data_IF_231992073657
#
_entry.id   IF_231992073657
#
_cell.length_a   1.000
_cell.length_b   1.000
_cell.length_c   1.000
_cell.angle_alpha   90.00
_cell.angle_beta   90.00
_cell.angle_gamma   90.00
#
_symmetry.space_group_name_H-M   'P 1'
#
loop_
_entity.id
_entity.type
_entity.pdbx_description
1 polymer ?
#
# COMPACT_ATOMS: atom_id res chain seq x y z
N UNK A 1 -3.67 39.44 14.91
CA UNK A 1 -4.00 37.55 14.53
C UNK A 1 -2.74 37.07 14.07
N UNK A 2 -2.07 35.99 15.23
CA UNK A 2 -0.44 35.44 15.50
C UNK A 2 -0.88 34.40 14.40
N UNK A 3 -0.43 33.97 13.07
CA UNK A 3 -0.78 32.87 12.50
C UNK A 3 0.20 32.12 13.03
N UNK A 4 -0.21 31.07 13.83
CA UNK A 4 0.59 30.35 14.37
C UNK A 4 1.55 29.38 13.53
N UNK A 5 2.36 29.49 12.96
CA UNK A 5 3.06 28.66 12.45
C UNK A 5 3.98 27.39 12.75
N UNK A 6 3.01 26.14 13.04
CA UNK A 6 3.18 24.99 13.26
C UNK A 6 3.84 24.71 12.45
N UNK A 7 5.54 24.21 12.67
CA UNK A 7 6.36 23.49 11.81
C UNK A 7 6.37 22.34 12.29
N UNK A 8 5.68 21.64 11.29
CA UNK A 8 5.52 19.89 11.17
C UNK A 8 6.78 19.45 11.57
N UNK A 9 7.10 18.27 12.65
CA UNK A 9 8.04 17.42 12.60
C UNK A 9 8.09 16.49 11.74
N UNK A 10 8.65 16.46 10.39
CA UNK A 10 8.52 15.05 9.97
C UNK A 10 9.30 14.11 9.69
N UNK A 11 9.42 14.06 11.09
CA UNK A 11 10.39 12.41 11.91
C UNK A 11 9.20 11.92 12.61
N UNK A 12 8.20 12.74 13.09
CA UNK A 12 6.99 12.18 13.71
C UNK A 12 5.70 11.62 13.33
N UNK A 13 5.55 12.07 12.25
CA UNK A 13 4.55 12.20 11.19
C UNK A 13 4.39 11.39 10.11
N UNK A 14 3.28 10.46 9.50
CA UNK A 14 2.76 9.49 8.26
C UNK A 14 2.70 10.11 7.31
N UNK A 15 3.49 9.91 6.48
CA UNK A 15 3.67 10.39 4.85
C UNK A 15 2.28 10.59 4.38
N UNK A 16 1.05 9.46 4.19
CA UNK A 16 0.34 9.25 4.15
C UNK A 16 -0.74 9.55 4.68
N UNK A 17 -1.45 10.21 5.71
CA UNK A 17 -2.01 10.55 6.55
C UNK A 17 -1.85 11.58 7.49
N UNK A 18 -0.66 12.28 7.58
CA UNK A 18 0.61 12.96 8.35
C UNK A 18 -0.56 13.02 9.88
N UNK A 19 -1.10 11.79 10.21
CA UNK A 19 -1.12 10.89 11.50
C UNK A 19 0.61 11.12 12.88
N UNK A 20 0.71 11.45 13.78
CA UNK A 20 1.51 10.98 14.53
C UNK A 20 1.14 9.23 15.36
N UNK A 21 1.77 8.55 14.50
CA UNK A 21 1.41 7.53 16.00
C UNK A 21 2.45 7.12 17.05
N UNK A 22 2.73 5.87 17.80
CA UNK A 22 3.95 5.87 18.76
C UNK A 22 4.73 4.81 18.28
N UNK A 23 4.15 3.84 17.02
CA UNK A 23 4.60 3.04 15.92
C UNK A 23 4.48 3.48 14.96
N UNK A 24 5.87 3.74 14.38
CA UNK A 24 6.34 3.74 12.79
C UNK A 24 7.17 3.47 12.04
N UNK A 25 7.33 2.90 10.75
CA UNK A 25 7.95 2.12 10.27
C UNK A 25 8.26 3.12 9.27
N UNK A 26 9.63 2.54 8.24
CA UNK A 26 10.32 3.53 7.57
C UNK A 26 9.77 3.09 5.92
N UNK A 27 9.74 4.09 5.20
CA UNK A 27 8.99 3.35 3.85
C UNK A 27 10.13 2.70 3.07
N UNK A 28 11.16 2.96 3.38
CA UNK A 28 12.16 2.52 3.05
C UNK A 28 12.73 0.73 2.84
N UNK A 29 12.48 0.42 4.40
CA UNK A 29 12.93 -0.26 5.17
C UNK A 29 12.65 -2.23 4.54
N UNK A 30 13.16 -2.78 4.29
CA UNK A 30 13.45 -4.23 3.39
C UNK A 30 12.69 -5.33 4.88
N UNK A 31 12.49 -4.83 5.49
CA UNK A 31 12.69 -5.52 7.18
C UNK A 31 11.18 -6.01 7.48
N UNK A 32 10.67 -4.89 7.29
CA UNK A 32 9.14 -4.41 7.42
C UNK A 32 7.85 -5.17 6.21
N UNK A 33 8.84 -5.33 5.00
CA UNK A 33 8.04 -5.98 3.94
C UNK A 33 7.86 -7.59 4.02
N UNK A 34 7.22 -7.98 5.40
CA UNK A 34 7.42 -9.46 5.25
C UNK A 34 6.21 -9.97 4.53
N UNK A 35 5.18 -9.32 3.86
CA UNK A 35 4.12 -9.82 3.24
C UNK A 35 4.41 -9.53 1.66
N UNK A 36 5.25 -9.44 1.25
CA UNK A 36 5.35 -8.57 -0.47
C UNK A 36 6.58 -8.53 -0.75
N UNK A 37 7.01 -9.41 -1.86
CA UNK A 37 8.59 -8.72 -2.56
C UNK A 37 8.36 -7.98 -3.38
N UNK A 38 7.15 -6.71 -3.54
CA UNK A 38 7.16 -5.88 -4.25
C UNK A 38 6.95 -4.30 -2.97
N UNK A 39 8.71 -3.49 -3.23
CA UNK A 39 8.79 -2.36 -2.63
C UNK A 39 7.47 -1.82 -2.11
N UNK A 40 7.47 -1.46 -0.69
CA UNK A 40 6.83 -0.44 -0.16
C UNK A 40 5.93 0.73 -1.03
N UNK A 41 7.19 1.71 -1.77
CA UNK A 41 7.37 2.79 -2.33
C UNK A 41 6.12 2.91 -3.57
N UNK A 42 6.72 1.34 -4.03
CA UNK A 42 5.78 0.74 -5.46
C UNK A 42 4.57 0.35 -5.20
N UNK A 43 4.20 0.23 -4.26
CA UNK A 43 2.74 -0.58 -3.57
C UNK A 43 2.09 0.59 -3.43
N UNK A 44 2.89 1.81 -2.41
CA UNK A 44 2.07 3.16 -2.58
C UNK A 44 1.84 3.43 -3.71
N UNK A 45 2.40 3.67 -4.92
CA UNK A 45 2.54 4.68 -6.35
C UNK A 45 1.24 3.83 -6.59
N UNK A 46 1.06 2.75 -6.71
CA UNK A 46 0.18 1.70 -7.20
C UNK A 46 -0.98 1.48 -6.92
N UNK A 47 -1.22 1.70 -5.38
CA UNK A 47 -2.33 1.94 -5.15
C UNK A 47 -3.32 3.43 -4.73
N UNK A 48 -2.32 4.43 -4.53
CA UNK A 48 -3.01 5.91 -4.12
C UNK A 48 -2.38 6.74 -4.89
N UNK A 49 -1.72 6.55 -6.44
CA UNK A 49 -1.02 7.41 -6.88
C UNK A 49 -0.19 8.60 -6.47
N UNK A 50 0.43 8.12 -5.11
CA UNK A 50 1.39 8.84 -4.53
C UNK A 50 3.11 8.39 -4.94
N UNK A 51 3.74 9.53 -5.06
CA UNK A 51 5.06 8.84 -5.50
C UNK A 51 5.61 9.50 -4.01
N UNK A 52 6.51 8.32 -3.67
CA UNK A 52 7.43 8.26 -2.32
C UNK A 52 8.81 8.64 -2.60
N UNK A 53 9.68 8.86 -2.96
CA UNK A 53 11.45 9.17 -2.85
C UNK A 53 12.37 9.48 -1.76
N UNK A 54 12.93 9.13 -1.07
CA UNK A 54 14.16 9.40 0.23
C UNK A 54 15.01 10.25 -0.40
N UNK A 55 14.62 11.23 -1.72
CA UNK A 55 15.30 12.51 -1.74
C UNK A 55 14.02 13.71 -1.95
N UNK A 56 12.69 13.47 -1.57
CA UNK A 56 12.22 14.17 -1.87
C UNK A 56 11.83 15.29 -0.43
N UNK A 57 12.46 15.32 0.36
CA UNK A 57 12.54 16.24 1.31
C UNK A 57 11.41 16.05 2.27
N UNK A 58 10.44 14.90 2.23
CA UNK A 58 9.11 14.70 3.10
C UNK A 58 8.91 13.55 4.18
N UNK A 59 8.09 13.06 5.03
CA UNK A 59 8.42 12.37 5.89
C UNK A 59 8.69 10.89 5.29
N UNK A 60 9.52 10.46 6.17
CA UNK A 60 10.04 9.14 5.47
C UNK A 60 9.36 8.24 6.04
N UNK A 61 8.59 8.27 7.00
CA UNK A 61 7.59 7.25 8.12
C UNK A 61 6.30 7.04 7.86
N UNK A 62 5.76 5.94 7.80
CA UNK A 62 4.58 5.25 7.71
C UNK A 62 3.71 4.46 9.20
N UNK A 63 2.79 5.26 9.20
CA UNK A 63 2.12 4.96 10.41
C UNK A 63 1.09 3.06 10.22
N UNK A 64 1.58 2.65 10.83
CA UNK A 64 0.65 0.62 10.65
C UNK A 64 -0.84 1.26 10.06
N UNK A 65 -2.14 1.61 10.38
CA UNK A 65 -2.60 1.89 9.73
C UNK A 65 -2.75 1.78 7.75
N UNK A 66 -1.66 2.88 7.83
CA UNK A 66 -1.50 3.38 6.27
C UNK A 66 -0.72 2.02 5.75
N UNK A 67 0.02 1.67 6.56
CA UNK A 67 0.57 0.12 5.82
C UNK A 67 0.25 -0.90 5.47
N UNK A 68 -0.70 -1.12 6.85
CA UNK A 68 -1.73 -2.19 6.64
C UNK A 68 -2.99 -2.09 5.65
N UNK A 69 -3.30 -0.92 5.45
CA UNK A 69 -4.22 -0.36 4.29
C UNK A 69 -3.63 -0.16 2.51
N UNK A 70 -2.52 -0.01 2.36
CA UNK A 70 -1.31 -0.30 1.53
C UNK A 70 -1.38 -1.90 0.67
N UNK A 71 -0.88 -2.61 2.41
CA UNK A 71 -0.90 -3.92 2.06
C UNK A 71 -2.06 -5.13 1.48
N UNK A 72 -3.26 -4.34 1.85
CA UNK A 72 -4.50 -5.00 1.86
C UNK A 72 -5.21 -4.52 0.53
N UNK A 73 -4.72 -3.22 0.04
CA UNK A 73 -5.17 -2.53 -1.75
C UNK A 73 -4.26 -3.06 -2.53
N UNK A 74 -3.26 -3.58 -2.28
CA UNK A 74 -2.05 -4.03 -3.21
C UNK A 74 -2.29 -5.31 -3.69
N UNK A 75 -2.71 -6.31 -2.33
CA UNK A 75 -3.15 -7.40 -2.42
C UNK A 75 -4.98 -7.71 -3.57
N UNK A 76 -5.60 -6.85 -3.35
CA UNK A 76 -6.98 -6.93 -3.79
C UNK A 76 -7.28 -6.04 -5.22
N UNK A 77 -5.93 -5.46 -5.59
CA UNK A 77 -5.53 -4.61 -6.89
C UNK A 77 -5.50 -6.17 -7.96
N UNK A 78 -4.15 -6.95 -7.12
CA UNK A 78 -3.85 -8.02 -7.96
C UNK A 78 -4.67 -9.00 -8.45
N UNK A 79 -5.54 -9.34 -7.68
CA UNK A 79 -6.88 -9.80 -7.28
C UNK A 79 -7.65 -9.36 -8.50
N UNK A 80 -7.78 -8.32 -8.82
CA UNK A 80 -8.89 -7.61 -9.55
C UNK A 80 -8.29 -7.74 -10.72
N UNK A 81 -6.94 -7.43 -11.22
CA UNK A 81 -6.01 -7.25 -11.98
C UNK A 81 -6.09 -8.87 -12.78
N UNK A 82 -6.04 -9.61 -12.06
CA UNK A 82 -6.29 -11.65 -12.40
C UNK A 82 -7.32 -11.54 -12.97
N UNK A 83 -8.34 -11.25 -12.05
CA UNK A 83 -10.04 -11.25 -12.80
C UNK A 83 -10.22 -10.68 -13.83
N UNK A 84 -9.94 -9.70 -14.15
CA UNK A 84 -10.26 -9.26 -15.46
C UNK A 84 -9.75 -9.09 -16.24
N UNK A 85 -8.34 -10.08 -16.31
CA UNK A 85 -7.05 -10.36 -17.24
C UNK A 85 -8.02 -12.04 -17.39
N UNK A 86 -8.81 -12.56 -16.67
CA UNK A 86 -9.00 -14.51 -16.74
C UNK A 86 -10.10 -13.79 -17.65
N UNK A 87 -11.44 -12.85 -17.31
CA UNK A 87 -12.19 -12.85 -17.99
C UNK A 87 -12.25 -12.21 -19.44
N UNK A 88 -11.14 -11.58 -20.14
CA UNK A 88 -10.88 -11.17 -21.10
C UNK A 88 -10.50 -12.15 -22.22
N UNK A 89 -10.00 -13.10 -21.45
CA UNK A 89 -9.48 -14.67 -22.53
C UNK A 89 -10.66 -15.50 -22.32
N UNK A 90 -11.65 -15.66 -21.32
CA UNK A 90 -12.79 -15.53 -21.99
C UNK A 90 -13.84 -16.03 -22.96
N UNK A 91 -13.59 -14.08 -23.13
CA UNK A 91 -14.44 -13.58 -24.34
C UNK A 91 -14.14 -13.63 -25.39
N UNK A 92 -12.34 -14.09 -25.68
CA UNK A 92 -11.68 -14.88 -26.70
C UNK A 92 -11.79 -15.84 -27.01
N UNK A 93 -12.37 -16.58 -26.31
CA UNK A 93 -12.48 -18.22 -26.36
C UNK A 93 -10.67 -18.72 -26.38
N UNK A 94 -9.76 -18.01 -25.66
CA UNK A 94 -8.71 -18.30 -25.15
C UNK A 94 -8.57 -19.80 -24.16
N UNK A 95 -7.53 -20.57 -24.28
CA UNK A 95 -7.55 -21.76 -22.79
C UNK A 95 -7.26 -20.81 -21.95
N UNK A 96 -8.01 -20.95 -20.65
CA UNK A 96 -7.82 -20.21 -19.32
C UNK A 96 -7.32 -21.67 -18.38
N UNK A 97 -6.33 -21.30 -17.75
CA UNK A 97 -6.12 -22.20 -16.31
C UNK A 97 -6.72 -21.38 -15.16
N UNK A 98 -7.90 -21.79 -14.55
CA UNK A 98 -8.58 -21.56 -13.43
C UNK A 98 -8.03 -21.98 -12.11
N UNK A 99 -7.15 -21.70 -11.63
CA UNK A 99 -6.15 -21.74 -10.78
C UNK A 99 -7.05 -21.23 -9.50
N UNK A 100 -7.98 -21.72 -8.83
CA UNK A 100 -8.73 -21.20 -7.98
C UNK A 100 -8.25 -19.88 -7.14
N UNK A 101 -8.87 -19.08 -6.72
CA UNK A 101 -8.84 -17.91 -5.85
C UNK A 101 -8.59 -18.10 -4.82
N UNK A 102 -7.74 -18.80 -4.16
CA UNK A 102 -7.67 -19.77 -3.04
C UNK A 102 -7.34 -18.50 -1.92
N UNK A 103 -7.16 -17.39 -1.60
CA UNK A 103 -6.82 -17.08 -0.69
C UNK A 103 -7.46 -15.08 -0.94
N UNK A 104 -8.83 -15.07 -0.86
CA UNK A 104 -9.31 -14.36 0.26
C UNK A 104 -9.28 -15.08 1.52
N UNK A 105 -8.40 -14.65 2.39
CA UNK A 105 -8.50 -15.16 3.61
C UNK A 105 -9.57 -14.83 4.54
N UNK A 106 -10.52 -15.44 5.35
CA UNK A 106 -11.73 -15.46 5.59
C UNK A 106 -11.59 -14.54 7.09
N UNK A 107 -10.31 -14.35 7.03
CA UNK A 107 -9.81 -13.64 8.84
C UNK A 107 -10.19 -11.84 8.40
N UNK A 108 -10.79 -11.20 8.23
CA UNK A 108 -10.86 -9.62 8.00
C UNK A 108 -12.77 -9.71 8.00
N UNK A 109 -13.51 -10.51 8.95
CA UNK A 109 -15.08 -10.78 9.10
C UNK A 109 -14.84 -11.00 10.50
N UNK A 110 -14.29 -10.68 11.06
CA UNK A 110 -14.42 -10.49 12.38
C UNK A 110 -14.44 -9.35 13.53
#
# INVERSE_FOLDING_TARGET
MEVRSSVLDFNKVCRLCLSEETVMSSIYSEADNLSSTVPLPLRIMACVSVEVSSTDGLPSQICASCLCQVDGWYKFKDLCENADSLLRKCVKNEPVQVEAISHVSRTLLT
#
